data_IF_987577842335
#
_entry.id   IF_987577842335
#
_cell.length_a   1.000
_cell.length_b   1.000
_cell.length_c   1.000
_cell.angle_alpha   90.00
_cell.angle_beta   90.00
_cell.angle_gamma   90.00
#
_symmetry.space_group_name_H-M   'P 1'
#
loop_
_entity.id
_entity.type
_entity.pdbx_description
1 polymer ?
#
# COMPACT_ATOMS: atom_id res chain seq x y z
N UNK A 1 16.36 -6.21 -29.55
CA UNK A 1 15.50 -5.52 -28.56
C UNK A 1 14.48 -4.36 -29.04
N UNK A 2 13.25 -3.76 -28.62
CA UNK A 2 12.22 -3.05 -29.19
C UNK A 2 13.44 -1.77 -28.08
N UNK A 3 13.80 -2.13 -27.07
CA UNK A 3 14.80 -0.53 -25.71
C UNK A 3 15.59 -1.57 -25.75
N UNK A 4 16.46 -0.43 -25.01
CA UNK A 4 17.60 -1.48 -23.79
C UNK A 4 17.83 -0.28 -22.82
N UNK A 5 16.67 0.93 -22.82
CA UNK A 5 16.65 1.80 -21.60
C UNK A 5 15.60 1.24 -20.24
N UNK A 6 15.74 1.98 -19.32
CA UNK A 6 15.36 1.50 -18.23
C UNK A 6 15.01 2.74 -17.33
N UNK A 7 13.72 2.96 -16.86
CA UNK A 7 13.92 3.82 -15.36
C UNK A 7 15.13 3.62 -14.34
N UNK A 8 15.45 4.65 -13.80
CA UNK A 8 16.36 4.35 -12.51
C UNK A 8 15.52 3.61 -11.42
N UNK A 9 16.53 2.48 -11.34
CA UNK A 9 16.02 1.44 -10.27
C UNK A 9 15.69 2.06 -8.49
N UNK A 10 16.77 2.72 -8.54
CA UNK A 10 17.39 3.14 -7.18
C UNK A 10 17.49 4.92 -7.48
N UNK A 11 16.88 5.60 -6.61
CA UNK A 11 18.12 7.39 -6.36
C UNK A 11 19.62 6.94 -5.56
N UNK A 12 20.28 7.45 -6.77
CA UNK A 12 21.98 7.71 -6.96
C UNK A 12 22.38 8.26 -5.49
N UNK A 13 21.87 9.18 -5.12
CA UNK A 13 21.92 9.98 -3.88
C UNK A 13 21.91 9.05 -2.42
N UNK A 14 20.80 7.79 -2.72
CA UNK A 14 20.96 7.24 -1.56
C UNK A 14 20.69 5.58 -1.60
N UNK A 15 21.08 4.61 -0.54
CA UNK A 15 21.40 3.58 -0.71
C UNK A 15 20.11 2.72 -1.14
N UNK A 16 19.95 1.59 -1.66
CA UNK A 16 18.98 0.66 -2.63
C UNK A 16 17.85 0.43 -1.49
N UNK A 17 18.49 0.13 0.25
CA UNK A 17 17.58 0.10 1.41
C UNK A 17 17.21 1.10 1.74
N UNK A 18 16.72 2.47 1.36
CA UNK A 18 16.55 3.32 1.93
C UNK A 18 14.90 3.59 2.03
N UNK A 19 14.28 3.06 1.02
CA UNK A 19 12.86 2.97 1.11
C UNK A 19 12.29 2.19 2.21
N UNK A 20 13.13 0.69 2.29
CA UNK A 20 12.44 0.02 3.56
C UNK A 20 12.60 0.69 4.82
N UNK A 21 13.80 1.07 5.04
CA UNK A 21 14.59 2.03 6.56
C UNK A 21 13.14 3.49 6.51
N UNK A 22 12.85 3.95 5.35
CA UNK A 22 12.04 4.60 5.70
C UNK A 22 10.35 4.69 5.91
N UNK A 23 10.11 3.16 5.20
CA UNK A 23 8.52 2.45 5.78
C UNK A 23 8.73 2.32 7.02
N UNK A 24 9.63 1.70 7.67
CA UNK A 24 9.85 1.39 9.24
C UNK A 24 9.87 2.23 10.25
N UNK A 25 10.52 3.49 9.78
CA UNK A 25 10.63 4.78 10.41
C UNK A 25 9.46 5.06 11.15
N UNK A 26 8.00 4.98 11.09
CA UNK A 26 7.02 5.30 11.57
C UNK A 26 5.91 4.04 12.27
N UNK A 27 6.82 2.80 12.32
CA UNK A 27 6.75 1.85 13.14
C UNK A 27 7.48 1.87 14.27
N UNK A 28 6.52 1.76 15.85
CA UNK A 28 6.60 1.62 17.08
C UNK A 28 7.66 0.87 17.14
N UNK A 29 8.42 1.08 18.43
CA UNK A 29 8.98 -0.01 19.08
C UNK A 29 10.38 -0.82 18.47
N UNK A 30 10.42 -0.11 17.13
CA UNK A 30 11.80 -0.54 16.49
C UNK A 30 12.81 -0.05 15.98
N UNK A 31 14.33 0.07 15.85
CA UNK A 31 15.11 1.59 15.00
C UNK A 31 15.27 0.58 14.01
N UNK A 32 16.07 1.65 13.25
CA UNK A 32 16.33 1.34 11.89
C UNK A 32 17.88 0.53 11.99
N UNK A 33 18.19 1.24 13.03
CA UNK A 33 19.69 0.30 13.17
C UNK A 33 19.75 -1.11 13.82
N UNK A 34 18.51 -1.61 13.92
CA UNK A 34 18.06 -2.81 14.84
C UNK A 34 17.20 -3.92 13.66
N UNK A 35 17.36 -3.23 12.22
CA UNK A 35 16.78 -3.79 11.16
C UNK A 35 17.66 -4.88 10.74
N UNK A 36 17.45 -5.96 9.85
CA UNK A 36 18.25 -6.91 9.42
C UNK A 36 18.50 -6.11 7.87
N UNK A 37 19.71 -6.72 7.15
CA UNK A 37 20.01 -5.77 6.05
C UNK A 37 18.60 -7.12 4.87
N UNK A 38 17.48 -6.07 4.52
CA UNK A 38 16.82 -6.63 3.51
C UNK A 38 17.57 -7.14 1.83
N UNK A 39 16.65 -8.68 1.58
CA UNK A 39 16.99 -8.87 0.76
C UNK A 39 16.33 -8.42 -0.49
N UNK A 40 17.20 -7.52 -1.56
CA UNK A 40 16.48 -7.12 -2.59
C UNK A 40 16.46 -7.32 -4.22
N UNK A 41 15.54 -7.58 -4.42
CA UNK A 41 15.57 -7.94 -5.94
C UNK A 41 14.71 -6.90 -6.98
N UNK A 42 15.32 -6.96 -8.53
CA UNK A 42 14.85 -6.05 -9.09
C UNK A 42 14.22 -6.71 -10.37
N UNK A 43 12.92 -6.44 -11.01
CA UNK A 43 12.55 -6.92 -12.36
C UNK A 43 11.90 -5.77 -13.19
N UNK A 44 12.57 -5.67 -14.13
CA UNK A 44 12.72 -5.07 -15.20
C UNK A 44 11.74 -5.32 -16.10
N UNK A 45 10.17 -4.50 -15.87
CA UNK A 45 9.52 -5.01 -16.58
C UNK A 45 9.62 -3.83 -18.25
N UNK A 46 8.68 -4.73 -19.68
CA UNK A 46 8.86 -3.77 -20.52
C UNK A 46 7.29 -2.91 -20.43
N UNK A 47 7.33 -1.67 -20.76
CA UNK A 47 6.34 -0.67 -20.55
C UNK A 47 6.57 -0.02 -21.91
N UNK A 48 5.53 0.30 -22.40
CA UNK A 48 4.94 1.12 -23.28
C UNK A 48 4.40 2.51 -23.15
N UNK A 49 4.74 3.55 -23.56
CA UNK A 49 4.13 5.21 -23.23
C UNK A 49 3.54 5.02 -24.87
N UNK A 50 2.77 5.63 -24.85
CA UNK A 50 1.79 5.64 -25.85
C UNK A 50 1.05 6.95 -25.76
N UNK A 51 1.97 8.23 -27.16
CA UNK A 51 0.66 9.05 -26.97
C UNK A 51 0.11 9.02 -28.69
N UNK A 52 -1.25 9.63 -28.88
CA UNK A 52 -2.12 9.43 -29.85
C UNK A 52 -3.32 10.85 -29.87
N UNK A 53 -3.67 10.98 -30.83
CA UNK A 53 -3.78 12.23 -30.98
C UNK A 53 -5.89 11.30 -31.55
N UNK A 54 -7.01 11.61 -31.76
CA UNK A 54 -7.86 11.43 -31.90
C UNK A 54 -8.90 12.56 -31.95
N UNK A 55 -9.38 12.42 -33.43
CA UNK A 55 -10.13 13.46 -33.98
C UNK A 55 -11.57 12.58 -34.77
N UNK A 56 -12.90 12.88 -34.67
CA UNK A 56 -13.54 12.19 -35.13
C UNK A 56 -14.88 13.69 -35.06
N UNK A 57 -15.71 13.30 -36.00
CA UNK A 57 -16.66 14.27 -36.10
C UNK A 57 -17.95 13.06 -36.47
N UNK A 58 -19.24 14.03 -35.52
CA UNK A 58 -20.23 13.03 -36.03
C UNK A 58 -21.27 13.50 -36.53
N UNK A 59 -22.06 13.29 -37.77
CA UNK A 59 -23.08 13.65 -38.05
C UNK A 59 -24.31 12.98 -38.68
N UNK A 60 -25.75 13.93 -38.47
CA UNK A 60 -26.94 13.57 -39.24
C UNK A 60 -27.52 14.58 -40.44
N UNK A 61 -28.93 14.28 -40.55
CA UNK A 61 -29.37 15.71 -41.03
C UNK A 61 -29.79 16.29 -40.42
N UNK A 62 -29.51 16.75 -38.83
CA UNK A 62 -29.90 17.90 -38.06
C UNK A 62 -28.28 18.70 -38.10
N UNK A 63 -27.08 17.90 -38.62
CA UNK A 63 -25.67 18.80 -38.08
C UNK A 63 -25.28 17.90 -37.02
N UNK A 64 -24.17 17.88 -36.76
CA UNK A 64 -22.96 17.75 -35.80
C UNK A 64 -23.90 17.31 -34.15
N UNK A 65 -23.88 16.00 -34.38
CA UNK A 65 -24.50 15.38 -32.68
C UNK A 65 -22.76 15.12 -31.98
N UNK A 66 -21.79 15.24 -32.25
CA UNK A 66 -20.62 14.76 -31.33
C UNK A 66 -19.75 14.93 -32.21
N UNK A 67 -18.74 15.67 -31.47
CA UNK A 67 -17.13 15.38 -31.85
C UNK A 67 -16.45 14.80 -31.00
N UNK A 68 -15.01 14.62 -31.51
CA UNK A 68 -13.55 14.23 -30.24
C UNK A 68 -12.63 14.80 -30.84
N UNK A 69 -11.63 16.07 -29.97
CA UNK A 69 -10.89 16.17 -30.11
C UNK A 69 -10.06 16.27 -29.42
N UNK A 70 -9.33 14.93 -29.04
CA UNK A 70 -8.96 14.63 -27.74
C UNK A 70 -6.96 14.14 -27.47
N UNK A 71 -6.24 14.49 -26.46
CA UNK A 71 -4.78 14.12 -26.96
C UNK A 71 -4.83 13.07 -25.66
N UNK A 72 -4.30 11.88 -25.87
CA UNK A 72 -4.48 10.64 -24.50
C UNK A 72 -2.86 10.47 -24.59
N UNK A 73 -2.23 10.34 -23.30
CA UNK A 73 -1.55 9.92 -23.15
C UNK A 73 -1.62 8.41 -22.61
N UNK A 74 -0.90 7.81 -22.28
CA UNK A 74 -1.16 6.09 -21.60
C UNK A 74 0.08 5.58 -21.98
N UNK A 75 -0.16 4.40 -20.60
CA UNK A 75 1.77 3.72 -20.13
C UNK A 75 0.73 2.44 -20.53
N UNK A 76 1.34 1.34 -21.17
CA UNK A 76 0.92 -0.49 -21.01
C UNK A 76 1.63 -1.44 -20.52
N UNK A 77 1.44 -1.99 -19.98
CA UNK A 77 2.65 -3.71 -19.56
C UNK A 77 2.54 -3.82 -21.24
N UNK A 78 4.18 -4.63 -21.69
CA UNK A 78 4.08 -4.54 -22.87
C UNK A 78 4.73 -6.62 -22.71
N UNK A 79 4.48 -7.08 -21.91
CA UNK A 79 5.08 -8.46 -21.42
C UNK A 79 4.36 -9.38 -22.51
N UNK A 80 4.40 -10.74 -22.92
CA UNK A 80 3.92 -11.34 -23.35
C UNK A 80 2.52 -11.40 -22.90
N UNK A 81 1.61 -11.62 -23.99
CA UNK A 81 0.01 -11.71 -23.66
C UNK A 81 -0.64 -10.26 -24.37
N UNK A 82 -1.76 -10.21 -23.95
CA UNK A 82 -2.75 -8.90 -24.61
C UNK A 82 -1.75 -7.91 -24.07
N UNK A 83 -1.34 -6.51 -24.06
CA UNK A 83 -1.17 -5.39 -23.39
C UNK A 83 -2.42 -5.08 -21.98
N UNK A 84 -2.06 -4.15 -21.30
CA UNK A 84 -3.15 -4.02 -20.43
C UNK A 84 -2.59 -2.59 -20.31
N UNK A 85 -3.35 -1.41 -20.01
CA UNK A 85 -3.08 -0.45 -19.16
C UNK A 85 -2.45 -0.20 -17.92
N UNK A 86 -1.39 0.25 -17.53
CA UNK A 86 -1.05 0.52 -15.94
C UNK A 86 -1.90 1.36 -15.31
N UNK A 87 -2.17 0.99 -14.51
CA UNK A 87 -2.67 2.35 -12.84
C UNK A 87 -2.17 3.87 -13.16
N UNK A 88 -2.87 4.58 -12.81
CA UNK A 88 -2.86 6.04 -13.27
C UNK A 88 -1.52 6.17 -12.96
N UNK A 89 -1.40 6.55 -11.48
CA UNK A 89 -0.15 6.88 -10.29
C UNK A 89 1.31 5.90 -11.14
N UNK A 90 1.40 4.97 -11.85
CA UNK A 90 2.35 4.17 -12.30
C UNK A 90 2.47 5.00 -13.84
N UNK A 91 1.64 5.00 -14.35
CA UNK A 91 1.46 5.82 -15.85
C UNK A 91 1.87 7.09 -15.76
N UNK A 92 1.52 7.81 -14.76
CA UNK A 92 2.62 9.52 -14.15
C UNK A 92 3.82 8.88 -14.26
N UNK A 93 3.93 7.92 -13.23
CA UNK A 93 5.47 7.76 -12.74
C UNK A 93 6.90 7.53 -14.45
N UNK A 94 6.24 6.84 -15.24
CA UNK A 94 6.81 6.37 -16.70
C UNK A 94 6.76 7.19 -17.43
N UNK A 95 5.44 8.18 -17.24
CA UNK A 95 5.33 9.43 -18.32
C UNK A 95 6.71 10.31 -17.82
N UNK A 96 6.77 11.22 -16.94
CA UNK A 96 6.55 11.93 -16.31
C UNK A 96 8.61 11.80 -16.06
N UNK A 97 9.17 10.71 -16.28
CA UNK A 97 10.38 10.63 -15.61
C UNK A 97 11.22 9.64 -16.81
N UNK A 98 10.62 9.33 -18.33
CA UNK A 98 10.97 9.43 -19.52
C UNK A 98 12.32 10.09 -20.13
N UNK A 99 12.42 11.43 -19.18
CA UNK A 99 13.44 12.31 -20.09
C UNK A 99 14.54 12.02 -19.04
N UNK A 100 14.74 10.83 -18.48
CA UNK A 100 15.97 10.63 -16.83
C UNK A 100 16.19 8.93 -17.14
N UNK A 101 16.13 8.48 -18.16
CA UNK A 101 16.57 6.69 -18.27
C UNK A 101 17.88 6.51 -18.42
N UNK A 102 18.32 5.29 -18.02
CA UNK A 102 19.21 4.78 -18.13
C UNK A 102 19.94 3.62 -19.07
N UNK A 103 20.72 3.18 -19.41
CA UNK A 103 21.14 1.84 -19.91
C UNK A 103 20.74 0.53 -18.72
N UNK A 104 19.93 -0.29 -19.85
CA UNK A 104 19.88 -1.49 -18.72
C UNK A 104 21.00 -2.31 -18.93
N UNK A 105 21.57 -2.44 -18.07
CA UNK A 105 22.95 -3.27 -17.75
C UNK A 105 22.69 -3.79 -16.79
N UNK A 106 21.61 -5.67 -16.74
CA UNK A 106 21.86 -6.80 -15.98
C UNK A 106 23.35 -7.10 -14.97
N UNK A 107 24.46 -6.84 -15.88
CA UNK A 107 25.40 -7.19 -15.00
C UNK A 107 25.94 -6.22 -14.05
N UNK A 108 25.70 -4.84 -14.63
CA UNK A 108 25.91 -3.61 -13.82
C UNK A 108 25.15 -3.30 -12.46
N UNK A 109 23.67 -3.72 -12.51
CA UNK A 109 22.87 -3.53 -11.41
C UNK A 109 22.74 -4.81 -10.65
N UNK A 110 23.32 -6.08 -11.21
CA UNK A 110 23.36 -7.08 -9.96
C UNK A 110 24.70 -6.94 -8.80
N UNK A 111 25.30 -5.93 -9.11
CA UNK A 111 26.39 -5.40 -8.23
C UNK A 111 26.05 -4.36 -7.12
N UNK A 112 24.38 -4.26 -7.04
CA UNK A 112 23.39 -3.50 -6.54
C UNK A 112 22.50 -4.36 -6.04
N UNK A 113 21.60 -5.02 -6.09
CA UNK A 113 20.29 -5.98 -6.27
C UNK A 113 21.25 -6.98 -5.87
N UNK A 114 20.40 -8.02 -5.14
CA UNK A 114 20.69 -9.53 -4.93
C UNK A 114 20.45 -10.53 -5.80
N UNK A 115 19.17 -10.13 -6.75
CA UNK A 115 18.51 -10.58 -7.78
C UNK A 115 18.08 -9.70 -9.04
N UNK A 116 18.37 -9.87 -10.04
CA UNK A 116 17.84 -9.04 -11.28
C UNK A 116 17.53 -9.78 -12.35
N UNK A 117 16.17 -9.74 -12.51
CA UNK A 117 15.31 -10.37 -13.33
C UNK A 117 15.04 -9.25 -14.90
N UNK A 118 15.24 -9.55 -15.99
CA UNK A 118 14.92 -8.67 -17.36
C UNK A 118 13.68 -9.44 -18.12
N UNK A 119 12.57 -8.64 -18.22
CA UNK A 119 11.49 -9.61 -18.86
C UNK A 119 11.48 -9.29 -20.29
N UNK A 120 10.99 -9.53 -21.38
CA UNK A 120 10.83 -9.36 -22.74
C UNK A 120 9.62 -8.73 -23.16
N UNK A 121 9.69 -7.76 -23.74
CA UNK A 121 8.69 -7.45 -25.02
C UNK A 121 8.18 -8.67 -25.75
N UNK A 122 6.68 -8.30 -25.42
CA UNK A 122 5.86 -9.39 -26.05
C UNK A 122 5.64 -9.72 -27.42
N UNK A 123 5.69 -8.04 -27.90
CA UNK A 123 5.33 -7.79 -29.63
C UNK A 123 6.01 -6.88 -30.09
N UNK A 124 5.23 -6.31 -31.10
CA UNK A 124 6.55 -5.47 -31.90
C UNK A 124 6.23 -4.03 -31.59
N UNK A 125 6.48 -2.83 -32.02
CA UNK A 125 6.17 -1.78 -32.40
C UNK A 125 4.45 -1.39 -33.24
N UNK A 126 4.41 -1.98 -33.85
CA UNK A 126 3.44 -2.18 -35.18
C UNK A 126 2.32 -2.74 -33.95
N UNK A 127 2.68 -3.64 -33.51
CA UNK A 127 1.07 -4.68 -32.68
C UNK A 127 0.66 -3.72 -31.98
N UNK A 128 2.16 -2.86 -31.02
CA UNK A 128 1.57 -2.11 -29.57
C UNK A 128 0.71 -0.81 -30.35
N UNK A 129 1.14 -0.59 -31.63
CA UNK A 129 0.20 0.45 -32.30
C UNK A 129 -0.83 0.32 -32.67
N UNK A 130 -1.42 -0.62 -33.36
CA UNK A 130 -2.75 -1.71 -33.42
C UNK A 130 -3.70 -1.56 -32.90
N UNK A 131 -3.20 -2.02 -31.34
CA UNK A 131 -3.59 -2.37 -29.96
C UNK A 131 -4.09 -1.41 -29.43
N UNK A 132 -3.01 -0.03 -29.06
CA UNK A 132 -3.59 1.37 -29.43
C UNK A 132 -4.74 1.85 -29.43
N UNK A 133 -4.19 1.86 -31.09
CA UNK A 133 -6.03 2.62 -32.16
C UNK A 133 -6.96 1.59 -31.67
N UNK A 134 -7.10 0.49 -31.40
CA UNK A 134 -8.24 -0.26 -30.85
C UNK A 134 -8.86 -0.07 -29.80
N UNK A 135 -7.80 0.00 -28.70
CA UNK A 135 -8.30 0.57 -27.17
C UNK A 135 -8.90 1.70 -27.28
N UNK A 136 -8.10 3.20 -28.09
CA UNK A 136 -9.19 4.10 -28.32
C UNK A 136 -10.33 4.28 -28.92
N UNK A 137 -10.26 3.58 -30.30
CA UNK A 137 -11.35 3.48 -30.34
C UNK A 137 -12.54 3.04 -29.43
N UNK A 138 -12.40 2.11 -28.90
CA UNK A 138 -13.31 1.54 -27.31
C UNK A 138 -13.26 2.27 -26.69
N UNK A 139 -12.41 2.99 -25.79
CA UNK A 139 -12.29 4.31 -25.39
C UNK A 139 -13.24 5.44 -25.94
N UNK A 140 -13.62 5.64 -26.82
CA UNK A 140 -14.29 7.13 -27.00
C UNK A 140 -15.48 6.55 -27.79
N UNK A 141 -16.38 4.83 -28.25
CA UNK A 141 -16.92 4.87 -28.65
C UNK A 141 -18.06 5.09 -27.58
N UNK A 142 -19.31 6.22 -27.67
CA UNK A 142 -20.07 6.53 -27.18
C UNK A 142 -21.46 6.37 -27.86
N UNK A 143 -22.87 6.67 -27.17
CA UNK A 143 -24.08 6.50 -27.71
C UNK A 143 -24.81 7.71 -27.16
N UNK A 144 -24.72 8.98 -28.31
CA UNK A 144 -25.37 9.99 -27.88
C UNK A 144 -27.05 9.84 -28.61
N UNK A 145 -27.65 10.44 -27.87
CA UNK A 145 -28.65 11.43 -28.29
C UNK A 145 -29.38 12.78 -28.35
N UNK A 146 -30.21 12.58 -29.38
CA UNK A 146 -30.82 13.89 -30.73
C UNK A 146 -31.99 13.91 -30.92
N UNK A 147 -32.44 14.93 -31.07
CA UNK A 147 -33.69 15.17 -31.87
C UNK A 147 -33.10 15.70 -33.06
N UNK A 148 -34.47 14.42 -33.84
CA UNK A 148 -34.50 15.06 -35.28
C UNK A 148 -35.12 16.03 -35.68
N UNK A 149 -34.86 16.63 -36.67
CA UNK A 149 -36.53 17.69 -37.69
C UNK A 149 -37.36 17.31 -37.03
N UNK A 150 -38.40 16.11 -37.21
CA UNK A 150 -39.44 16.04 -36.63
C UNK A 150 -39.78 15.73 -35.42
N UNK A 151 -39.40 16.61 -34.64
CA UNK A 151 -39.20 16.32 -33.41
C UNK A 151 -39.41 14.82 -32.42
N UNK A 152 -38.51 13.74 -32.80
CA UNK A 152 -38.32 12.63 -32.53
C UNK A 152 -37.27 12.24 -32.16
N UNK A 153 -36.90 11.93 -30.48
CA UNK A 153 -35.99 11.95 -30.07
C UNK A 153 -34.99 10.38 -30.50
N UNK A 154 -33.64 10.31 -31.10
CA UNK A 154 -33.23 9.19 -31.44
C UNK A 154 -32.12 8.84 -30.84
N UNK A 155 -31.22 7.65 -30.59
CA UNK A 155 -30.11 7.16 -30.07
C UNK A 155 -28.97 6.93 -31.81
N UNK A 156 -27.81 7.59 -31.42
CA UNK A 156 -26.60 6.58 -32.52
C UNK A 156 -25.66 6.74 -31.72
N UNK A 157 -25.38 5.38 -31.69
CA UNK A 157 -23.54 5.11 -31.37
C UNK A 157 -22.50 5.46 -32.41
N UNK A 158 -21.61 6.46 -31.53
CA UNK A 158 -20.79 7.28 -32.44
C UNK A 158 -19.14 6.65 -31.89
N UNK A 159 -19.01 5.59 -32.89
CA UNK A 159 -17.77 4.72 -32.95
C UNK A 159 -16.39 5.56 -33.81
N UNK A 160 -15.28 6.47 -33.23
CA UNK A 160 -14.36 6.65 -34.18
C UNK A 160 -13.86 5.72 -35.30
N UNK A 161 -13.25 6.41 -36.49
CA UNK A 161 -12.85 5.17 -37.38
C UNK A 161 -11.14 5.13 -37.04
N UNK A 162 -10.63 4.28 -37.57
CA UNK A 162 -9.29 3.84 -36.90
C UNK A 162 -8.60 5.03 -37.96
N UNK A 163 -8.89 5.73 -38.91
CA UNK A 163 -8.20 6.96 -39.34
C UNK A 163 -8.23 8.36 -38.79
N UNK A 164 -9.26 7.82 -37.91
CA UNK A 164 -9.80 9.27 -36.76
C UNK A 164 -8.84 9.10 -35.64
N UNK A 165 -7.78 8.05 -35.69
CA UNK A 165 -7.03 7.95 -34.34
C UNK A 165 -5.52 7.79 -35.03
N UNK A 166 -4.86 8.69 -34.48
CA UNK A 166 -3.48 8.82 -34.75
C UNK A 166 -2.43 8.77 -33.46
N UNK A 167 -1.96 7.67 -33.83
CA UNK A 167 -0.45 7.33 -32.83
C UNK A 167 0.58 7.89 -33.24
N UNK A 168 0.89 9.42 -32.63
CA UNK A 168 2.12 9.91 -32.85
C UNK A 168 3.42 9.16 -32.29
N UNK A 169 3.23 8.57 -31.12
CA UNK A 169 4.48 8.19 -30.49
C UNK A 169 4.60 7.21 -29.49
N UNK A 170 5.04 5.95 -29.33
CA UNK A 170 5.30 4.73 -28.91
C UNK A 170 6.74 4.78 -28.42
N UNK A 171 7.34 5.32 -27.15
CA UNK A 171 8.10 4.92 -26.29
C UNK A 171 8.42 4.02 -25.52
N UNK A 172 8.83 3.13 -25.90
CA UNK A 172 9.10 1.74 -25.57
C UNK A 172 10.70 2.03 -24.21
N UNK A 173 10.30 1.43 -23.37
CA UNK A 173 11.30 1.50 -21.50
C UNK A 173 10.92 0.74 -20.76
N UNK A 174 12.25 -0.04 -19.89
CA UNK A 174 11.84 -0.66 -19.32
C UNK A 174 11.29 -0.03 -17.53
N UNK A 175 10.39 -0.56 -16.55
CA UNK A 175 10.23 -0.19 -15.92
C UNK A 175 10.36 -1.07 -14.59
N UNK A 176 11.81 -0.46 -13.53
CA UNK A 176 11.60 -1.22 -12.70
C UNK A 176 10.83 -1.52 -11.66
N UNK A 177 10.42 -2.48 -11.30
CA UNK A 177 9.83 -3.11 -9.75
C UNK A 177 10.62 -3.88 -8.87
N UNK A 178 10.35 -3.47 -8.16
CA UNK A 178 11.49 -3.54 -6.98
C UNK A 178 11.16 -3.93 -5.42
N UNK A 179 11.19 -5.45 -5.46
CA UNK A 179 10.96 -6.43 -4.09
C UNK A 179 12.25 -6.41 -3.15
N UNK A 180 11.58 -5.74 -2.22
CA UNK A 180 12.52 -5.15 -0.74
C UNK A 180 12.03 -6.53 -0.17
N UNK A 181 12.56 -7.53 0.71
CA UNK A 181 12.07 -8.83 1.82
C UNK A 181 12.73 -8.14 3.17
N UNK A 182 12.58 -8.39 4.30
CA UNK A 182 12.61 -7.92 5.48
C UNK A 182 12.72 -9.08 6.12
N UNK A 183 13.43 -9.89 6.61
CA UNK A 183 12.95 -11.39 7.92
C UNK A 183 13.20 -11.03 9.23
N UNK A 184 12.66 -11.07 9.72
CA UNK A 184 12.33 -10.14 10.87
C UNK A 184 11.77 -11.31 12.02
N UNK A 185 12.67 -12.12 12.93
CA UNK A 185 12.19 -13.46 13.51
C UNK A 185 11.48 -14.38 13.26
N UNK A 186 10.26 -14.21 13.32
CA UNK A 186 8.90 -15.22 12.67
C UNK A 186 8.32 -14.59 11.32
N UNK A 187 8.37 -13.69 11.14
CA UNK A 187 7.63 -12.93 10.30
C UNK A 187 8.64 -12.08 9.04
N UNK A 188 8.02 -12.04 8.01
CA UNK A 188 8.82 -11.61 6.67
C UNK A 188 7.78 -10.45 6.22
N UNK A 189 8.72 -9.10 5.82
CA UNK A 189 8.08 -8.20 4.89
C UNK A 189 8.22 -7.51 3.95
N UNK A 190 7.92 -7.87 3.15
CA UNK A 190 7.87 -7.98 1.61
C UNK A 190 7.41 -6.56 1.54
N UNK A 191 7.97 -5.52 0.53
CA UNK A 191 7.33 -4.00 0.35
C UNK A 191 8.04 -3.92 -1.01
N UNK A 192 7.32 -3.48 -1.70
CA UNK A 192 7.28 -3.75 -3.37
C UNK A 192 6.45 -2.30 -3.71
N UNK A 193 7.22 -1.74 -4.80
CA UNK A 193 7.38 -0.81 -5.35
C UNK A 193 8.21 -0.68 -6.62
N UNK A 194 7.44 0.44 -7.49
CA UNK A 194 7.96 1.07 -9.17
C UNK A 194 8.59 1.79 -8.86
N UNK A 195 9.66 2.00 -9.53
CA UNK A 195 10.83 2.99 -9.07
C UNK A 195 11.29 3.66 -10.68
N UNK A 196 11.54 4.98 -10.31
CA UNK A 196 12.03 6.11 -10.95
C UNK A 196 13.19 7.24 -10.59
N UNK A 197 14.03 6.46 -9.95
CA UNK A 197 15.17 7.10 -8.95
C UNK A 197 14.52 7.36 -7.86
N UNK A 198 14.67 9.21 -7.08
CA UNK A 198 13.88 8.98 -6.14
C UNK A 198 11.96 9.28 -6.24
N UNK A 199 11.60 8.94 -7.35
CA UNK A 199 10.12 8.69 -7.23
C UNK A 199 9.93 7.31 -7.49
N UNK A 200 8.59 7.05 -6.77
CA UNK A 200 8.69 5.77 -6.37
C UNK A 200 6.76 5.73 -6.32
N UNK A 201 6.02 4.67 -6.83
CA UNK A 201 4.96 4.21 -6.50
C UNK A 201 4.74 2.90 -6.07
N UNK A 202 4.45 2.83 -4.74
CA UNK A 202 4.36 1.45 -3.64
C UNK A 202 2.91 0.18 -4.09
N UNK A 203 3.62 -0.77 -4.35
CA UNK A 203 2.66 -1.54 -5.28
C UNK A 203 2.11 -2.31 -4.10
N UNK A 204 3.45 -2.76 -2.83
CA UNK A 204 2.64 -3.47 -2.08
C UNK A 204 3.23 -3.06 -0.74
N UNK A 205 2.76 -2.94 0.23
CA UNK A 205 3.17 -2.71 1.78
C UNK A 205 2.91 -3.37 3.10
N UNK A 206 3.60 -4.60 3.26
CA UNK A 206 3.30 -5.48 4.06
C UNK A 206 3.87 -4.97 5.60
N UNK A 207 4.59 -4.12 5.42
CA UNK A 207 5.24 -2.78 6.46
C UNK A 207 4.40 -2.58 7.41
N UNK A 208 3.25 -1.82 6.58
CA UNK A 208 2.11 -1.19 7.32
C UNK A 208 0.96 -2.29 7.02
N UNK A 209 0.99 -3.13 7.45
CA UNK A 209 -0.09 -4.26 7.75
C UNK A 209 -0.37 -5.29 9.15
N UNK A 210 -1.02 -5.01 9.44
CA UNK A 210 -1.17 -5.84 11.21
C UNK A 210 -1.31 -7.30 10.69
N UNK A 211 -0.38 -8.11 10.72
CA UNK A 211 0.27 -9.61 11.08
C UNK A 211 -1.43 -10.55 11.58
N UNK A 212 -2.05 -9.98 12.36
CA UNK A 212 -3.25 -10.95 12.79
C UNK A 212 -4.32 -10.54 12.40
N UNK A 213 -4.61 -9.12 11.72
CA UNK A 213 -6.17 -8.86 10.79
C UNK A 213 -5.96 -8.05 9.70
N UNK A 214 -4.81 -7.85 8.68
CA UNK A 214 -4.58 -7.44 7.67
C UNK A 214 -4.90 -5.89 7.27
N UNK A 215 -5.67 -5.09 8.63
CA UNK A 215 -5.48 -3.54 8.68
C UNK A 215 -4.26 -2.84 8.44
N UNK A 216 -4.39 -2.20 7.19
CA UNK A 216 -3.11 -1.70 6.53
C UNK A 216 -3.84 -0.26 6.26
N UNK A 217 -2.82 0.49 6.22
CA UNK A 217 -2.92 2.22 6.00
C UNK A 217 -2.45 3.53 6.94
N UNK A 218 -2.02 3.82 5.74
CA UNK A 218 -1.13 5.15 6.53
C UNK A 218 -1.36 5.94 7.88
N UNK A 219 -2.85 5.62 8.34
CA UNK A 219 -3.63 6.56 9.11
C UNK A 219 -3.74 5.82 10.88
N UNK A 220 -3.05 4.61 10.55
CA UNK A 220 -2.69 3.53 11.41
C UNK A 220 -1.85 3.39 12.06
N UNK A 221 -1.50 3.27 13.58
CA UNK A 221 -0.44 3.15 14.23
C UNK A 221 -0.10 1.24 14.68
N UNK A 222 1.13 1.50 13.90
CA UNK A 222 1.89 0.03 14.37
C UNK A 222 3.01 -0.01 14.94
N UNK A 223 3.07 -0.68 15.77
CA UNK A 223 4.05 -1.42 16.66
C UNK A 223 4.48 -2.77 16.80
N UNK A 224 5.57 -2.45 16.74
CA UNK A 224 7.07 -3.78 16.73
C UNK A 224 6.70 -4.83 17.86
N UNK A 225 6.80 -6.05 17.95
CA UNK A 225 6.49 -7.25 19.24
C UNK A 225 8.09 -7.31 19.22
N UNK A 226 8.81 -6.92 20.09
CA UNK A 226 10.32 -7.61 20.16
C UNK A 226 10.36 -8.95 20.16
N UNK A 227 9.01 -9.78 20.48
CA UNK A 227 9.05 -11.44 21.68
C UNK A 227 9.17 -12.23 19.68
N UNK A 228 8.35 -11.63 19.15
CA UNK A 228 8.71 -12.52 17.81
C UNK A 228 8.06 -12.01 16.39
N UNK A 229 8.69 -10.93 16.56
CA UNK A 229 8.94 -10.00 15.64
C UNK A 229 7.42 -9.19 14.63
N UNK A 230 6.44 -9.49 14.99
CA UNK A 230 5.25 -9.17 14.50
C UNK A 230 5.09 -7.67 14.39
N UNK A 231 4.91 -7.05 13.51
CA UNK A 231 3.82 -5.60 13.49
C UNK A 231 2.45 -5.78 13.18
N UNK A 232 2.06 -4.91 14.54
CA UNK A 232 0.78 -5.18 14.80
C UNK A 232 -0.25 -3.55 15.23
N UNK A 233 -1.50 -3.42 14.53
CA UNK A 233 -2.40 -2.15 14.85
C UNK A 233 -2.37 -2.27 16.01
N UNK A 234 -2.86 -1.42 16.62
CA UNK A 234 -2.70 -0.44 18.20
C UNK A 234 -4.49 -1.62 18.92
N UNK A 235 -5.06 -1.90 17.98
CA UNK A 235 -5.50 -3.60 18.90
C UNK A 235 -5.12 -4.78 19.04
N UNK A 236 -3.92 -4.78 18.23
CA UNK A 236 -3.52 -6.70 18.41
C UNK A 236 -1.44 -6.05 19.34
N UNK A 237 -1.66 -5.08 19.67
CA UNK A 237 -0.56 -4.57 20.24
C UNK A 237 -1.04 -4.68 22.20
N UNK A 238 -0.27 -5.15 22.75
CA UNK A 238 -0.95 -4.63 24.18
C UNK A 238 0.38 -4.52 25.19
N UNK A 239 0.48 -3.90 26.52
CA UNK A 239 1.52 -3.60 27.07
C UNK A 239 1.68 -4.99 27.59
N UNK A 240 2.91 -5.38 28.17
CA UNK A 240 2.97 -6.38 29.22
C UNK A 240 3.25 -6.34 30.17
N UNK A 241 3.06 -6.99 31.34
CA UNK A 241 3.05 -6.19 32.82
C UNK A 241 3.79 -5.79 33.57
N UNK A 242 4.90 -6.90 33.98
CA UNK A 242 5.97 -6.78 34.34
C UNK A 242 6.71 -5.89 33.72
N UNK A 243 7.05 -5.64 32.68
CA UNK A 243 8.04 -5.04 31.72
C UNK A 243 7.85 -3.62 31.00
N UNK A 244 6.49 -3.83 30.83
CA UNK A 244 5.90 -2.50 30.11
C UNK A 244 6.33 -2.59 28.87
N UNK A 245 7.15 -3.69 27.84
CA UNK A 245 7.32 -3.71 26.83
C UNK A 245 6.09 -3.94 25.91
N UNK A 246 5.81 -3.53 24.69
CA UNK A 246 5.28 -4.08 24.01
C UNK A 246 5.01 -5.80 23.33
N UNK A 247 3.42 -6.15 23.36
CA UNK A 247 3.64 -7.66 23.24
C UNK A 247 2.19 -7.60 22.55
N UNK A 248 2.48 -8.87 21.34
CA UNK A 248 1.36 -9.07 20.29
C UNK A 248 0.16 -9.99 20.98
N UNK A 249 -1.05 -9.29 20.68
CA UNK A 249 -1.95 -10.31 20.86
C UNK A 249 -1.71 -11.78 20.46
N UNK A 250 -1.00 -12.32 19.52
CA UNK A 250 -0.35 -13.78 19.16
C UNK A 250 0.30 -14.64 20.23
N UNK A 251 0.93 -13.81 20.80
CA UNK A 251 2.12 -14.26 21.73
C UNK A 251 1.80 -13.87 23.45
N UNK A 252 0.63 -13.18 23.18
CA UNK A 252 0.69 -12.58 24.98
C UNK A 252 -0.41 -13.98 25.74
N UNK A 253 0.10 -14.21 27.01
CA UNK A 253 0.01 -15.55 28.09
C UNK A 253 -1.18 -14.05 28.69
N UNK A 254 -2.52 -14.57 29.00
CA UNK A 254 -3.19 -13.55 29.55
C UNK A 254 -3.98 -14.47 30.47
N UNK A 255 -3.98 -13.29 31.76
CA UNK A 255 -5.38 -14.04 33.16
C UNK A 255 -5.71 -12.90 33.45
N UNK A 256 -6.56 -12.85 34.27
CA UNK A 256 -7.38 -11.99 34.75
C UNK A 256 -7.08 -11.54 35.98
N UNK A 257 -6.65 -10.50 36.72
CA UNK A 257 -5.91 -9.84 37.96
C UNK A 257 -7.01 -8.63 38.01
N UNK A 258 -7.79 -8.57 39.12
CA UNK A 258 -8.53 -7.14 39.64
C UNK A 258 -9.86 -7.27 38.47
N UNK A 259 -10.49 -7.95 37.88
CA UNK A 259 -11.17 -8.04 36.94
C UNK A 259 -10.69 -7.63 35.35
N UNK A 260 -9.58 -7.12 35.09
CA UNK A 260 -8.60 -6.91 33.55
C UNK A 260 -8.10 -7.95 33.48
N UNK A 261 -8.17 -8.36 31.85
CA UNK A 261 -6.94 -9.17 31.34
C UNK A 261 -6.18 -8.21 31.40
N UNK A 262 -4.90 -9.18 31.54
CA UNK A 262 -3.79 -8.41 31.78
C UNK A 262 -2.71 -9.61 31.00
N UNK A 263 -1.44 -8.95 30.20
CA UNK A 263 -0.56 -9.39 29.22
C UNK A 263 0.96 -9.77 29.95
N UNK A 264 1.60 -10.92 29.48
CA UNK A 264 2.25 -11.43 29.82
C UNK A 264 3.58 -12.29 28.11
N UNK A 265 4.50 -12.49 28.52
CA UNK A 265 5.65 -12.43 27.61
C UNK A 265 5.54 -13.61 27.64
N UNK A 266 5.23 -14.95 28.38
CA UNK A 266 5.11 -16.57 28.41
C UNK A 266 4.61 -16.26 30.64
N UNK A 267 4.20 -17.96 30.36
CA UNK A 267 4.06 -18.72 31.47
C UNK A 267 4.92 -18.10 32.82
N UNK A 268 6.25 -18.14 32.58
CA UNK A 268 6.92 -17.37 33.60
C UNK A 268 6.90 -16.37 33.77
N UNK A 269 6.47 -15.47 33.24
CA UNK A 269 6.24 -14.10 33.75
C UNK A 269 4.38 -13.92 34.66
N UNK A 270 3.86 -14.91 33.86
CA UNK A 270 2.92 -15.00 34.32
C UNK A 270 2.99 -15.63 35.93
N UNK A 271 3.56 -16.43 36.25
CA UNK A 271 3.71 -17.12 37.51
C UNK A 271 4.24 -16.38 38.49
N UNK A 272 5.61 -15.76 37.89
CA UNK A 272 5.98 -14.18 38.57
C UNK A 272 5.05 -13.30 38.79
N UNK A 273 4.09 -12.46 37.88
CA UNK A 273 3.61 -11.66 38.28
C UNK A 273 2.33 -12.49 39.53
N UNK A 274 1.66 -13.61 39.36
CA UNK A 274 0.97 -14.56 40.59
C UNK A 274 1.26 -14.40 41.76
N UNK A 275 2.60 -14.30 41.90
CA UNK A 275 3.44 -14.44 43.47
C UNK A 275 3.38 -13.31 43.90
N UNK A 276 4.06 -12.06 43.17
CA UNK A 276 3.68 -10.60 43.43
C UNK A 276 2.24 -10.31 44.07
N UNK A 277 1.38 -10.59 42.85
CA UNK A 277 0.01 -9.98 43.17
C UNK A 277 -0.53 -11.16 44.47
N UNK A 278 0.03 -12.10 44.53
CA UNK A 278 -0.71 -12.91 46.15
C UNK A 278 0.03 -12.20 47.32
N UNK A 279 1.12 -11.53 47.34
CA UNK A 279 1.56 -10.93 48.05
C UNK A 279 1.37 -9.21 48.20
N UNK A 280 0.70 -8.92 47.59
CA UNK A 280 0.41 -7.42 47.09
C UNK A 280 -0.76 -6.75 48.29
N UNK A 281 -0.71 -6.25 48.67
CA UNK A 281 -1.93 -5.19 50.01
C UNK A 281 -3.55 -5.21 48.48
N UNK A 282 -4.52 -5.34 49.56
CA UNK A 282 -5.49 -5.00 48.21
C UNK A 282 -5.53 -3.82 47.87
N UNK A 283 -5.32 -2.99 48.35
CA UNK A 283 -5.37 -1.49 47.20
C UNK A 283 -4.71 -1.52 46.24
N UNK A 284 -3.32 -2.42 46.01
CA UNK A 284 -2.70 -2.51 45.20
C UNK A 284 -3.28 -3.27 44.02
N UNK A 285 -3.60 -4.49 44.88
CA UNK A 285 -4.35 -5.11 44.02
C UNK A 285 -5.53 -4.53 43.35
N UNK A 286 -6.45 -3.88 43.71
CA UNK A 286 -7.68 -2.59 43.03
C UNK A 286 -7.02 -1.57 42.09
N UNK A 287 -5.79 -0.96 42.50
CA UNK A 287 -4.81 -0.47 41.23
C UNK A 287 -4.75 -0.76 40.20
N UNK A 288 -4.41 -2.33 39.91
CA UNK A 288 -4.55 -3.02 38.74
C UNK A 288 -5.45 -3.03 37.48
N UNK A 289 -6.71 -2.58 38.32
CA UNK A 289 -7.85 -1.88 37.48
C UNK A 289 -8.50 -1.01 38.34
N UNK A 290 -7.50 -0.07 37.26
CA UNK A 290 -7.82 1.80 37.51
C UNK A 290 -9.55 2.56 37.37
N UNK A 291 -10.22 1.53 36.36
CA UNK A 291 -11.91 1.60 36.27
C UNK A 291 -12.59 1.26 37.41
N UNK A 292 -11.95 0.05 37.90
CA UNK A 292 -12.86 -0.79 39.10
C UNK A 292 -12.50 0.56 40.18
N UNK A 293 -11.21 0.76 40.32
CA UNK A 293 -10.89 1.71 41.41
C UNK A 293 -11.43 3.13 41.62
N UNK A 294 -11.87 3.60 40.22
CA UNK A 294 -12.60 5.13 40.28
C UNK A 294 -14.21 4.52 40.52
N UNK A 295 -14.48 3.70 40.12
CA UNK A 295 -16.41 3.00 40.29
C UNK A 295 -16.37 2.98 41.88
N UNK A 296 -15.42 2.11 42.26
CA UNK A 296 -15.61 1.79 43.32
C UNK A 296 -15.92 2.98 44.68
N UNK A 297 -14.43 3.89 44.24
CA UNK A 297 -14.56 5.01 45.21
C UNK A 297 -16.08 6.01 45.30
N UNK A 298 -16.15 6.30 44.34
CA UNK A 298 -17.73 7.01 43.75
C UNK A 298 -18.92 6.37 44.30
N UNK A 299 -18.85 4.62 43.88
CA UNK A 299 -19.78 4.35 44.58
C UNK A 299 -20.11 3.94 46.14
N UNK A 300 -18.94 3.60 46.74
CA UNK A 300 -18.88 4.10 48.16
C UNK A 300 -18.99 5.02 48.53
N UNK A 301 -19.13 6.39 48.00
CA UNK A 301 -19.23 7.71 48.32
C UNK A 301 -20.80 7.64 48.07
N UNK A 302 -21.40 7.30 46.92
CA UNK A 302 -22.80 7.23 46.80
C UNK A 302 -23.41 6.77 48.17
N UNK A 303 -23.05 5.44 48.23
CA UNK A 303 -23.53 4.42 49.49
C UNK A 303 -23.31 5.59 50.90
N UNK A 304 -22.68 6.22 51.20
CA UNK A 304 -22.08 6.66 52.14
C UNK A 304 -22.84 7.71 52.70
N UNK A 305 -23.40 8.48 51.53
CA UNK A 305 -24.05 9.34 51.31
C UNK A 305 -25.32 9.00 51.77
N UNK A 306 -26.01 8.17 51.07
CA UNK A 306 -27.32 7.29 50.97
C UNK A 306 -27.46 7.23 52.56
N UNK A 307 -26.32 6.67 53.32
CA UNK A 307 -26.57 6.05 54.90
C UNK A 307 -26.41 7.49 55.46
N UNK A 308 -25.85 7.94 55.43
CA UNK A 308 -25.86 9.19 55.91
C UNK A 308 -26.95 10.08 55.84
N UNK A 309 -27.78 10.41 54.66
CA UNK A 309 -29.33 10.83 54.64
C UNK A 309 -30.35 9.98 54.72
N UNK A 310 -30.35 8.52 55.18
CA UNK A 310 -31.34 7.83 55.95
C UNK A 310 -31.34 7.88 57.42
N UNK A 311 -29.99 7.86 57.72
CA UNK A 311 -29.66 8.45 59.06
C UNK A 311 -29.98 9.63 59.80
N UNK A 312 -30.39 10.23 59.03
CA UNK A 312 -30.46 12.29 59.15
C UNK A 312 -29.58 12.70 59.80
N UNK A 313 -28.51 12.25 59.24
CA UNK A 313 -27.33 13.08 59.46
C UNK A 313 -27.23 14.37 58.34
N UNK A 314 -27.48 14.84 57.56
CA UNK A 314 -28.04 15.12 56.04
C UNK A 314 -29.30 15.09 55.75
#
# INVERSE_FOLDING_TARGET
>A
MLCDETLRPYDPAADVDAPVMEAFRDIENIEAADLPEPHSAVTFRPVVAVTADTNAVFETSVGVIHRINDRTRFVAHAERGQPQVVDEDVGTLVTENLHATVDLDTEQFGEVFDDVEERRFGQTQTEYKEWAVERLQQHHTTTVTYTGDNNVTYNKTCEPNRSDISVQLIEPVYLPEVRQTTDIKEYTYPYEYYAAGPSRVTAEDSIHRCVHCDTSGVDETYTYCPNCGAIACSSHIKTERLEGEPICTGCAVTERFALKTKYFYDEENLEAFREEYAAMPIHEKAMENKVLMTGGVVTAVVLLLGILALGGVI
#
